data_IF_261539735163
#
_entry.id   IF_261539735163
#
_cell.length_a   1.000
_cell.length_b   1.000
_cell.length_c   1.000
_cell.angle_alpha   90.00
_cell.angle_beta   90.00
_cell.angle_gamma   90.00
#
_symmetry.space_group_name_H-M   'P 1'
#
loop_
_entity.id
_entity.type
_entity.pdbx_description
1 polymer ?
#
# COMPACT_ATOMS: atom_id res chain seq x y z
N UNK A 1 -13.24 6.00 20.12
CA UNK A 1 -12.57 5.89 18.03
C UNK A 1 -12.57 7.44 17.76
N UNK A 2 -11.60 8.21 17.37
CA UNK A 2 -11.43 9.39 17.10
C UNK A 2 -12.65 9.40 15.84
N UNK A 3 -13.56 10.71 15.50
CA UNK A 3 -14.70 10.59 14.85
C UNK A 3 -13.49 11.12 12.96
N UNK A 4 -14.17 10.99 12.38
CA UNK A 4 -13.45 10.92 10.49
C UNK A 4 -14.61 11.50 10.07
N UNK A 5 -14.27 12.81 9.38
CA UNK A 5 -15.58 13.41 8.77
C UNK A 5 -15.26 12.54 7.32
N UNK A 6 -16.09 12.77 6.44
CA UNK A 6 -16.16 12.48 5.14
C UNK A 6 -15.12 14.00 4.52
N UNK A 7 -14.56 13.32 3.12
CA UNK A 7 -14.07 15.06 2.33
C UNK A 7 -14.99 15.53 1.57
N UNK A 8 -15.31 16.85 1.29
CA UNK A 8 -13.88 17.72 1.37
C UNK A 8 -13.42 18.26 3.14
N UNK A 9 -12.30 18.80 3.55
CA UNK A 9 -12.03 19.20 4.75
C UNK A 9 -13.21 20.62 4.48
N UNK A 10 -13.60 20.94 6.17
CA UNK A 10 -14.22 22.16 6.15
C UNK A 10 -13.20 23.17 6.86
N UNK A 11 -12.12 22.78 6.80
CA UNK A 11 -10.97 23.81 7.68
C UNK A 11 -9.30 23.58 6.74
N UNK A 12 -8.84 24.84 6.21
CA UNK A 12 -7.73 25.02 5.78
C UNK A 12 -7.25 24.17 5.77
N UNK A 13 -6.80 23.69 4.25
CA UNK A 13 -5.32 22.60 4.35
C UNK A 13 -3.88 22.97 3.87
N UNK A 14 -2.87 22.67 4.43
CA UNK A 14 -1.94 22.56 3.53
C UNK A 14 -0.74 21.37 3.73
N UNK A 15 -0.91 20.59 2.88
CA UNK A 15 -0.77 19.00 2.88
C UNK A 15 0.74 18.69 2.99
N UNK A 16 1.28 18.21 3.22
CA UNK A 16 2.74 17.32 3.60
C UNK A 16 2.89 16.61 1.93
N UNK A 17 3.98 16.41 1.90
CA UNK A 17 4.39 15.49 0.51
C UNK A 17 5.44 14.64 1.05
N UNK A 18 5.62 13.91 0.54
CA UNK A 18 6.87 12.60 0.49
C UNK A 18 7.45 12.19 -0.79
N UNK A 19 8.79 12.92 -0.73
CA UNK A 19 9.53 12.48 -2.24
C UNK A 19 10.25 11.36 -1.98
N UNK A 20 9.70 10.49 -3.02
CA UNK A 20 10.45 8.73 -3.23
C UNK A 20 11.67 9.09 -4.38
N UNK A 21 13.11 8.73 -3.99
CA UNK A 21 14.01 9.61 -4.83
C UNK A 21 13.84 8.11 -6.11
N UNK A 22 14.80 8.24 -7.58
CA UNK A 22 15.02 7.68 -8.35
C UNK A 22 16.02 6.61 -7.95
N UNK A 23 15.99 5.39 -8.19
CA UNK A 23 16.54 3.85 -7.79
C UNK A 23 16.38 3.66 -5.98
N UNK A 24 15.03 4.62 -5.69
CA UNK A 24 14.80 3.55 -4.15
C UNK A 24 14.08 2.41 -4.77
N UNK A 25 14.09 1.64 -3.56
CA UNK A 25 13.59 0.47 -3.97
C UNK A 25 12.15 0.23 -2.75
N UNK A 26 11.13 -0.47 -3.31
CA UNK A 26 10.05 -1.11 -2.68
C UNK A 26 9.72 -2.34 -2.85
N UNK A 27 9.29 -3.30 -1.99
CA UNK A 27 8.88 -4.72 -2.11
C UNK A 27 7.42 -4.51 -1.87
N UNK A 28 7.17 -5.90 -2.56
CA UNK A 28 5.50 -5.94 -2.73
C UNK A 28 5.08 -7.60 -2.72
N UNK A 29 4.73 -7.65 -1.66
CA UNK A 29 3.71 -9.78 -1.65
C UNK A 29 2.62 -9.59 -2.35
N UNK A 30 2.24 -10.44 -3.36
CA UNK A 30 1.02 -10.29 -4.24
C UNK A 30 1.09 -11.94 -4.47
N UNK A 31 0.00 -12.03 -4.91
CA UNK A 31 -0.77 -13.67 -5.81
C UNK A 31 -0.76 -13.33 -6.66
N UNK A 32 0.27 -14.21 -7.77
CA UNK A 32 0.02 -14.26 -9.15
C UNK A 32 -1.18 -14.85 -10.05
N UNK A 33 -2.08 -15.40 -8.66
CA UNK A 33 -3.19 -16.43 -9.04
C UNK A 33 -4.39 -15.74 -9.96
N UNK A 34 -4.94 -15.69 -11.25
CA UNK A 34 -5.66 -15.37 -11.75
C UNK A 34 -6.91 -14.99 -11.03
N UNK A 35 -7.11 -16.19 -10.20
CA UNK A 35 -8.73 -15.81 -9.25
C UNK A 35 -8.05 -14.66 -8.31
N UNK A 36 -7.37 -14.12 -8.25
CA UNK A 36 -6.66 -13.02 -7.24
C UNK A 36 -6.02 -12.14 -8.48
N UNK A 37 -6.54 -11.34 -9.60
CA UNK A 37 -6.28 -10.43 -10.29
C UNK A 37 -4.85 -10.62 -10.81
N UNK A 38 -4.50 -11.24 -11.26
CA UNK A 38 -3.36 -12.09 -11.52
C UNK A 38 -2.36 -10.59 -11.64
N UNK A 39 -1.96 -10.67 -10.20
CA UNK A 39 -1.05 -9.81 -9.83
C UNK A 39 0.43 -9.84 -10.61
N UNK A 40 1.12 -9.04 -10.39
CA UNK A 40 2.63 -8.58 -10.87
C UNK A 40 3.08 -7.90 -9.86
N UNK A 41 4.42 -7.85 -10.00
CA UNK A 41 5.64 -6.98 -9.04
C UNK A 41 5.11 -5.52 -9.10
N UNK A 42 4.66 -5.04 -10.66
CA UNK A 42 4.61 -3.38 -10.75
C UNK A 42 2.85 -3.24 -11.50
N UNK A 43 2.05 -4.25 -11.36
CA UNK A 43 0.75 -4.14 -11.62
C UNK A 43 -0.17 -3.18 -10.24
N UNK A 44 -0.98 -2.38 -11.28
CA UNK A 44 -1.89 -1.81 -10.73
C UNK A 44 -3.21 -2.04 -10.78
N UNK A 45 -4.06 -2.60 -10.03
CA UNK A 45 -4.93 -3.59 -9.42
C UNK A 45 -6.31 -2.68 -9.66
N UNK A 46 -7.33 -2.88 -11.12
CA UNK A 46 -8.07 -2.07 -11.75
C UNK A 46 -9.63 -2.68 -11.50
N UNK A 47 -9.46 -3.41 -10.61
CA UNK A 47 -10.95 -4.43 -11.01
C UNK A 47 -11.32 -5.22 -9.49
N UNK A 48 -12.59 -5.22 -9.20
CA UNK A 48 -13.14 -5.71 -7.96
C UNK A 48 -12.75 -4.67 -6.86
N UNK A 49 -12.87 -3.22 -7.24
CA UNK A 49 -12.56 -2.24 -6.08
C UNK A 49 -13.97 -1.50 -5.97
N UNK A 50 -13.98 -0.58 -4.86
CA UNK A 50 -13.04 -0.35 -3.50
C UNK A 50 -13.06 -1.31 -3.04
N UNK A 51 -12.07 -2.09 -1.92
CA UNK A 51 -11.77 -3.26 -1.15
C UNK A 51 -11.06 -3.06 -0.42
N UNK A 52 -9.80 -2.44 -0.39
CA UNK A 52 -8.48 -2.18 0.25
C UNK A 52 -8.71 -0.84 0.54
N UNK A 53 -7.86 -0.10 1.77
CA UNK A 53 -8.25 1.40 2.67
C UNK A 53 -8.06 2.25 1.58
N UNK A 54 -7.40 2.12 0.59
CA UNK A 54 -7.08 3.24 0.06
C UNK A 54 -7.34 3.30 -1.19
N UNK A 55 -8.43 2.30 -1.61
CA UNK A 55 -8.78 2.48 -3.01
C UNK A 55 -9.42 3.78 -3.57
N UNK A 56 -8.96 3.97 -4.55
CA UNK A 56 -9.46 5.47 -5.19
C UNK A 56 -10.89 4.96 -6.42
N UNK A 57 -10.58 3.93 -6.88
CA UNK A 57 -11.66 3.00 -7.77
C UNK A 57 -12.98 3.93 -7.31
N UNK A 58 -13.94 4.65 -8.16
CA UNK A 58 -15.14 4.81 -8.06
C UNK A 58 -16.32 3.94 -8.06
N UNK A 59 -16.04 2.60 -8.56
CA UNK A 59 -16.83 1.42 -8.25
C UNK A 59 -16.07 0.37 -8.99
N UNK A 60 -16.83 -0.93 -8.56
CA UNK A 60 -15.81 -2.16 -9.47
C UNK A 60 -15.74 -2.33 -10.84
N UNK A 61 -16.30 -1.18 -11.97
CA UNK A 61 -16.61 -1.36 -13.23
C UNK A 61 -15.53 -0.16 -13.60
N UNK A 62 -14.93 0.86 -12.71
CA UNK A 62 -13.99 1.31 -13.44
C UNK A 62 -12.34 0.99 -13.34
N UNK A 63 -12.32 0.78 -14.66
CA UNK A 63 -10.64 -0.06 -15.15
C UNK A 63 -9.60 1.54 -15.01
N UNK A 64 -9.99 2.84 -15.27
CA UNK A 64 -9.51 3.56 -15.52
C UNK A 64 -8.33 4.11 -14.42
N UNK A 65 -8.94 3.60 -12.68
CA UNK A 65 -8.16 3.66 -11.53
C UNK A 65 -7.47 2.60 -11.24
N UNK A 66 -6.20 2.61 -11.13
CA UNK A 66 -5.58 1.45 -10.61
C UNK A 66 -4.61 1.68 -9.56
N UNK A 67 -4.73 0.61 -8.49
CA UNK A 67 -3.30 0.75 -7.30
C UNK A 67 -2.87 0.03 -6.94
N UNK A 68 -1.75 0.11 -6.50
CA UNK A 68 -0.71 -0.50 -6.50
C UNK A 68 -0.37 -0.53 -4.66
N UNK A 69 -0.18 -1.24 -3.77
CA UNK A 69 0.42 -1.44 -2.53
C UNK A 69 1.60 -1.97 -2.11
N UNK A 70 2.12 -1.56 -1.28
CA UNK A 70 3.83 -1.35 -1.16
C UNK A 70 4.57 -1.13 -0.19
N UNK A 71 6.06 -1.83 0.38
CA UNK A 71 6.22 -0.93 1.35
C UNK A 71 7.88 -1.17 1.40
N UNK A 72 8.61 -0.78 1.86
CA UNK A 72 10.15 -0.59 2.11
C UNK A 72 10.45 -2.13 2.52
N UNK A 73 10.16 -2.35 3.56
CA UNK A 73 11.04 -3.83 3.83
C UNK A 73 10.09 -4.87 3.81
N UNK A 74 10.78 -6.43 4.30
CA UNK A 74 10.02 -7.29 4.34
C UNK A 74 8.73 -7.36 5.40
N UNK A 75 8.99 -7.01 6.66
CA UNK A 75 8.36 -6.84 7.74
C UNK A 75 7.39 -6.16 7.43
N UNK A 76 7.36 -5.06 6.73
CA UNK A 76 6.01 -4.57 6.75
C UNK A 76 5.24 -5.16 5.52
N UNK A 77 5.77 -5.58 4.27
CA UNK A 77 5.14 -6.29 3.67
C UNK A 77 4.48 -7.73 4.04
N UNK A 78 4.61 -8.36 5.15
CA UNK A 78 4.56 -9.42 5.69
C UNK A 78 3.49 -8.69 6.63
N UNK A 79 3.53 -8.22 7.82
CA UNK A 79 2.38 -7.73 8.68
C UNK A 79 1.07 -7.62 7.97
N UNK A 80 1.23 -6.55 6.59
CA UNK A 80 0.00 -5.88 5.84
C UNK A 80 -0.66 -7.13 5.45
N UNK A 81 0.15 -8.24 4.89
CA UNK A 81 -0.45 -9.54 4.37
C UNK A 81 -1.36 -10.44 5.22
N UNK A 82 -0.29 -10.62 6.66
CA UNK A 82 -0.70 -12.01 7.09
C UNK A 82 -1.15 -11.79 8.80
N UNK A 83 -0.98 -10.52 9.03
CA UNK A 83 -1.36 -10.43 10.65
C UNK A 83 -2.93 -10.35 11.19
N UNK A 84 -3.64 -10.49 10.10
CA UNK A 84 -5.12 -10.82 10.25
C UNK A 84 -5.08 -12.22 10.67
N UNK A 85 -4.03 -13.10 10.28
CA UNK A 85 -4.53 -14.43 9.58
C UNK A 85 -3.18 -14.96 10.87
N UNK A 86 -2.57 -14.36 11.47
CA UNK A 86 -1.73 -14.86 12.81
C UNK A 86 -0.25 -15.87 12.01
N UNK A 87 -0.61 -15.91 10.90
CA UNK A 87 0.70 -16.95 10.18
C UNK A 87 1.46 -16.70 8.56
N UNK A 88 2.30 -16.97 8.30
CA UNK A 88 2.81 -16.25 7.07
C UNK A 88 2.53 -17.80 5.90
N UNK A 89 1.48 -17.91 5.10
CA UNK A 89 1.49 -18.75 4.18
C UNK A 89 2.15 -18.51 3.25
N UNK A 90 2.77 -19.28 2.74
CA UNK A 90 4.24 -18.75 1.84
C UNK A 90 3.72 -19.17 0.03
N UNK A 91 2.37 -20.01 0.18
CA UNK A 91 2.09 -20.90 -0.81
C UNK A 91 1.09 -20.03 -1.70
N UNK A 92 1.24 -19.46 -3.42
CA UNK A 92 0.56 -18.76 -4.14
C UNK A 92 1.13 -17.77 -3.32
N UNK A 93 2.21 -16.95 -3.12
CA UNK A 93 2.49 -15.72 -2.78
C UNK A 93 3.95 -15.40 -3.53
N UNK A 94 4.12 -14.27 -3.87
CA UNK A 94 5.69 -13.79 -4.78
C UNK A 94 5.88 -12.98 -3.46
N UNK A 95 7.17 -12.70 -3.42
CA UNK A 95 8.03 -11.56 -3.47
C UNK A 95 8.38 -10.93 -4.89
N UNK A 96 7.88 -9.48 -5.23
CA UNK A 96 8.30 -8.56 -6.11
C UNK A 96 9.46 -7.53 -5.18
N UNK A 97 10.42 -7.11 -5.76
CA UNK A 97 11.09 -6.10 -5.62
C UNK A 97 10.72 -4.89 -6.56
N UNK A 98 11.09 -3.90 -6.85
CA UNK A 98 10.86 -2.55 -8.05
C UNK A 98 11.46 -1.89 -7.37
N UNK A 99 12.19 -1.17 -8.47
CA UNK A 99 12.96 0.04 -8.43
C UNK A 99 12.21 1.16 -9.09
N UNK A 100 12.58 2.61 -8.40
CA UNK A 100 11.45 3.86 -9.21
C UNK A 100 12.65 4.13 -10.19
N UNK A 101 12.22 4.63 -11.38
CA UNK A 101 12.94 5.03 -12.82
C UNK A 101 13.13 6.10 -12.77
N UNK A 102 11.82 6.93 -11.82
CA UNK A 102 11.59 8.16 -11.74
C UNK A 102 11.34 8.37 -10.31
N UNK A 103 11.43 9.86 -9.55
CA UNK A 103 10.62 10.33 -8.45
C UNK A 103 9.32 10.35 -8.66
N UNK A 104 8.72 9.95 -7.12
CA UNK A 104 7.41 10.34 -7.15
C UNK A 104 7.30 11.06 -6.09
N UNK A 105 6.02 11.72 -5.96
CA UNK A 105 5.39 12.21 -4.83
C UNK A 105 4.31 12.47 -4.48
N UNK A 106 4.39 11.95 -2.92
CA UNK A 106 3.36 11.10 -2.05
C UNK A 106 2.68 11.54 -1.30
N UNK A 107 1.44 12.08 -1.16
CA UNK A 107 0.48 12.75 -0.07
C UNK A 107 1.51 12.10 1.22
N UNK A 108 1.52 12.65 2.34
CA UNK A 108 1.86 12.16 3.17
C UNK A 108 0.36 12.06 4.68
N UNK A 109 0.44 10.94 5.29
CA UNK A 109 -1.12 10.82 5.74
C UNK A 109 -0.50 9.84 7.23
N UNK A 110 0.73 10.36 7.34
CA UNK A 110 1.09 9.75 8.72
C UNK A 110 0.74 10.87 9.61
N UNK A 111 0.89 10.72 11.02
CA UNK A 111 0.09 11.37 11.83
C UNK A 111 -0.27 13.11 11.79
N UNK A 112 0.76 13.41 11.56
CA UNK A 112 1.07 14.77 11.44
C UNK A 112 0.53 15.68 9.74
N UNK A 113 1.30 14.53 9.00
CA UNK A 113 0.56 14.76 7.65
C UNK A 113 -1.00 14.83 7.57
N UNK A 114 -1.86 13.41 7.82
CA UNK A 114 -2.92 13.70 7.86
C UNK A 114 -3.73 14.89 7.96
N UNK A 115 -3.64 15.27 9.42
CA UNK A 115 -3.78 16.60 10.02
C UNK A 115 -3.89 17.80 8.81
N UNK A 116 -2.71 17.73 8.40
CA UNK A 116 -2.40 18.85 7.66
C UNK A 116 -3.04 18.51 6.09
N UNK A 117 -3.02 17.65 5.62
CA UNK A 117 -4.34 17.30 4.51
C UNK A 117 -5.64 17.38 5.22
N UNK A 118 -6.22 17.93 6.35
CA UNK A 118 -7.51 17.50 6.17
C UNK A 118 -8.47 16.05 6.70
N UNK A 119 -7.90 15.54 7.39
CA UNK A 119 -8.26 14.32 8.30
C UNK A 119 -7.63 13.81 9.51
N UNK A 120 -7.30 12.76 9.91
CA UNK A 120 -7.05 12.32 11.29
C UNK A 120 -5.97 11.09 10.99
N UNK A 121 -5.28 11.31 12.01
CA UNK A 121 -4.64 9.58 11.71
C UNK A 121 -4.88 8.62 11.65
N UNK A 122 -6.22 8.20 12.58
CA UNK A 122 -6.95 7.39 12.66
C UNK A 122 -7.84 7.02 11.24
N UNK A 123 -7.84 7.56 9.91
CA UNK A 123 -8.05 7.22 8.83
C UNK A 123 -6.77 5.79 8.17
N UNK A 124 -5.87 5.87 8.97
CA UNK A 124 -4.82 4.54 8.43
C UNK A 124 -5.23 3.43 9.35
N UNK A 125 -6.41 3.84 10.39
CA UNK A 125 -6.55 2.35 10.99
C UNK A 125 -8.12 2.25 11.22
N UNK A 126 -8.64 0.88 11.69
CA UNK A 126 -9.82 0.75 11.64
C UNK A 126 -10.35 0.07 11.09
N UNK A 127 -11.58 -1.13 10.53
CA UNK A 127 -12.10 -2.25 10.00
C UNK A 127 -12.70 -1.71 8.43
N UNK A 128 -13.12 -0.39 8.95
CA UNK A 128 -14.00 0.17 8.25
C UNK A 128 -12.98 1.08 6.60
N UNK A 129 -13.05 0.71 6.24
CA UNK A 129 -12.55 1.46 4.88
C UNK A 129 -13.35 2.12 3.58
N UNK A 130 -14.73 2.43 4.03
CA UNK A 130 -15.21 3.31 3.49
C UNK A 130 -14.68 4.58 3.15
N UNK A 131 -14.61 5.05 4.56
CA UNK A 131 -14.66 6.91 4.53
C UNK A 131 -12.83 6.86 4.37
N UNK A 132 -11.82 6.26 4.23
CA UNK A 132 -10.33 5.95 3.62
C UNK A 132 -10.73 6.16 2.76
N UNK A 133 -11.34 5.17 1.68
CA UNK A 133 -11.58 5.00 0.31
C UNK A 133 -12.35 6.46 -0.44
N UNK A 134 -13.45 7.23 0.38
CA UNK A 134 -13.47 8.39 -0.17
C UNK A 134 -12.80 9.50 0.01
N UNK A 135 -11.86 9.37 1.29
CA UNK A 135 -10.35 10.45 1.07
C UNK A 135 -9.59 9.82 0.16
N UNK A 136 -9.30 8.94 -0.20
CA UNK A 136 -8.37 8.65 -1.46
C UNK A 136 -8.76 8.85 -2.81
N UNK A 137 -10.11 8.72 -3.04
CA UNK A 137 -11.08 9.44 -4.21
C UNK A 137 -10.48 10.83 -3.89
N UNK A 138 -10.76 11.76 -2.94
CA UNK A 138 -11.35 12.66 -3.08
C UNK A 138 -9.47 13.52 -2.76
N UNK A 139 -8.49 12.57 -2.21
CA UNK A 139 -6.79 13.15 -3.16
C UNK A 139 -7.04 13.18 -4.64
N UNK A 140 -7.02 12.05 -4.71
CA UNK A 140 -6.59 11.49 -5.92
C UNK A 140 -7.18 12.68 -6.88
N UNK A 141 -8.80 13.50 -6.82
CA UNK A 141 -8.95 14.30 -7.99
C UNK A 141 -8.16 16.07 -7.22
N UNK A 142 -7.95 16.03 -6.04
CA UNK A 142 -7.85 17.42 -5.59
C UNK A 142 -6.20 17.36 -5.96
N UNK A 143 -5.72 16.56 -5.90
CA UNK A 143 -4.43 16.23 -6.10
C UNK A 143 -3.30 15.66 -7.16
N UNK A 144 -3.50 16.36 -8.70
CA UNK A 144 -3.25 15.80 -9.72
C UNK A 144 -1.90 15.40 -9.78
N UNK A 145 -0.98 16.29 -8.91
CA UNK A 145 0.57 15.71 -8.91
C UNK A 145 0.91 15.16 -7.77
N UNK A 146 0.17 14.37 -7.23
CA UNK A 146 0.83 12.95 -6.86
C UNK A 146 0.70 11.96 -7.56
N UNK A 147 1.50 11.02 -7.08
CA UNK A 147 1.72 9.56 -7.40
C UNK A 147 0.95 8.99 -6.61
N UNK A 148 0.69 9.05 -5.40
CA UNK A 148 -0.01 8.37 -4.48
C UNK A 148 0.01 8.49 -3.21
N UNK A 149 0.10 7.93 -2.50
CA UNK A 149 -0.05 7.89 -0.53
C UNK A 149 0.76 7.30 -0.16
N UNK A 150 1.47 8.07 1.29
CA UNK A 150 2.49 7.60 2.25
C UNK A 150 1.92 7.00 3.66
N UNK A 151 1.86 6.10 4.48
CA UNK A 151 0.88 6.12 5.62
C UNK A 151 1.28 5.03 6.13
N UNK A 152 0.98 4.99 7.40
CA UNK A 152 1.14 3.95 8.66
C UNK A 152 0.52 2.96 8.79
N UNK A 153 1.12 1.66 8.71
CA UNK A 153 -0.13 0.91 8.58
C UNK A 153 -0.77 0.89 10.12
N UNK A 154 -2.31 -0.30 9.88
CA UNK A 154 -2.62 -0.47 11.20
C UNK A 154 -2.22 -1.41 11.90
N UNK A 155 -1.22 -2.57 11.35
CA UNK A 155 -1.21 -3.70 12.96
C UNK A 155 0.22 -3.62 13.57
N UNK A 156 1.17 -2.43 13.13
CA UNK A 156 2.33 -2.15 13.38
C UNK A 156 3.24 -0.99 13.67
N UNK A 157 2.21 -0.36 12.72
CA UNK A 157 2.80 1.29 12.32
C UNK A 157 3.35 1.41 11.18
N UNK A 158 4.15 0.08 10.63
CA UNK A 158 5.15 0.81 9.94
C UNK A 158 4.88 1.14 8.52
N UNK A 159 5.71 2.17 7.50
CA UNK A 159 5.72 3.03 6.68
C UNK A 159 5.35 1.77 5.53
N UNK A 160 4.13 2.06 4.80
CA UNK A 160 3.44 1.60 3.40
C UNK A 160 3.11 2.55 2.73
N UNK A 161 2.83 2.15 1.16
CA UNK A 161 2.64 2.73 0.26
C UNK A 161 1.35 2.31 -0.46
N UNK A 162 0.43 3.25 -0.69
CA UNK A 162 -0.23 2.98 -2.01
C UNK A 162 -0.43 3.72 -2.87
N UNK A 163 0.11 3.49 -4.01
CA UNK A 163 0.53 4.11 -5.38
C UNK A 163 -0.41 4.16 -6.14
N UNK A 164 -1.04 5.23 -7.05
CA UNK A 164 -2.22 5.18 -7.88
C UNK A 164 -1.17 5.33 -9.15
N UNK A 165 -2.35 4.62 -10.23
CA UNK A 165 -2.02 4.23 -11.21
C UNK A 165 -0.71 5.23 -12.04
N UNK A 166 -1.26 6.73 -12.01
CA UNK A 166 0.23 7.17 -11.94
C UNK A 166 1.54 7.31 -12.19
N UNK A 167 1.65 6.21 -10.88
CA UNK A 167 3.33 5.69 -10.95
C UNK A 167 3.59 4.76 -11.66
N UNK A 168 2.57 4.43 -13.03
CA UNK A 168 3.01 2.93 -13.59
C UNK A 168 3.70 2.96 -14.06
N UNK A 169 4.40 3.73 -15.02
CA UNK A 169 5.63 3.89 -15.47
C UNK A 169 7.00 3.90 -14.83
N UNK A 170 6.88 4.35 -13.51
CA UNK A 170 7.89 4.37 -13.05
C UNK A 170 8.49 3.01 -11.68
N UNK A 171 7.60 2.07 -12.11
CA UNK A 171 8.15 0.36 -10.98
C UNK A 171 9.12 -0.40 -12.12
N UNK A 172 10.22 -0.49 -12.07
CA UNK A 172 10.62 -1.60 -13.02
C UNK A 172 11.27 -2.66 -11.88
N UNK A 173 11.15 -4.10 -12.44
CA UNK A 173 11.12 -5.45 -11.82
C UNK A 173 12.66 -5.38 -11.13
N UNK A 174 13.13 -5.45 -10.40
CA UNK A 174 14.53 -5.58 -10.42
C UNK A 174 14.74 -6.95 -9.47
N UNK A 175 13.84 -7.35 -8.89
CA UNK A 175 13.58 -9.86 -8.63
C UNK A 175 11.90 -9.56 -8.42
N UNK A 176 11.68 -11.50 -9.26
CA UNK A 176 10.46 -11.59 -8.74
C UNK A 176 10.30 -13.26 -8.53
N UNK A 177 10.28 -13.73 -7.15
CA UNK A 177 10.65 -14.92 -6.67
C UNK A 177 9.52 -14.98 -5.97
N UNK A 178 8.81 -16.75 -6.00
CA UNK A 178 7.94 -17.24 -4.82
C UNK A 178 8.55 -17.19 -3.66
N UNK A 179 7.86 -17.19 -2.57
CA UNK A 179 7.87 -16.70 -1.02
C UNK A 179 8.59 -18.01 -0.18
N UNK A 180 8.16 -19.06 -0.88
CA UNK A 180 8.77 -20.09 -0.76
C UNK A 180 10.54 -20.57 -0.88
N UNK A 181 10.67 -20.06 -1.81
CA UNK A 181 11.79 -19.86 -2.77
C UNK A 181 13.34 -19.99 -1.17
N UNK A 182 14.31 -21.20 -1.24
CA UNK A 182 15.35 -21.60 -0.29
C UNK A 182 15.86 -20.04 -0.25
N UNK A 183 16.10 -19.17 -1.34
CA UNK A 183 17.01 -18.05 -0.96
C UNK A 183 16.60 -17.14 0.62
N UNK A 184 14.97 -16.75 0.06
CA UNK A 184 14.56 -16.18 1.55
C UNK A 184 14.11 -16.79 3.03
N UNK A 185 14.24 -18.29 2.62
CA UNK A 185 14.28 -18.83 4.07
C UNK A 185 14.57 -17.91 5.07
N UNK A 186 15.83 -18.05 5.49
CA UNK A 186 16.51 -17.34 6.27
C UNK A 186 16.19 -15.57 6.84
N UNK A 187 15.92 -15.42 5.86
CA UNK A 187 15.10 -13.65 5.64
C UNK A 187 13.76 -13.64 6.14
N UNK A 188 12.73 -14.39 5.53
CA UNK A 188 11.69 -15.23 6.04
C UNK A 188 11.70 -14.98 7.84
N UNK A 189 12.42 -16.07 7.89
CA UNK A 189 12.43 -16.21 9.39
C UNK A 189 12.49 -14.98 10.76
N UNK A 190 13.31 -14.74 9.72
CA UNK A 190 14.31 -13.22 10.88
C UNK A 190 12.94 -12.42 11.17
N UNK A 191 12.45 -12.15 9.83
CA UNK A 191 11.06 -11.13 9.77
C UNK A 191 9.59 -11.54 10.59
N UNK A 192 9.76 -13.13 10.31
CA UNK A 192 8.61 -13.43 11.20
C UNK A 192 8.86 -13.22 12.63
N UNK A 193 10.09 -13.94 13.01
CA UNK A 193 10.45 -13.68 14.47
C UNK A 193 10.25 -12.14 15.26
N UNK A 194 10.64 -11.02 14.39
CA UNK A 194 10.30 -10.16 14.76
C UNK A 194 9.14 -9.68 14.86
N UNK A 195 8.19 -10.30 14.14
CA UNK A 195 6.59 -10.05 13.91
C UNK A 195 5.89 -11.18 14.97
N UNK A 196 6.50 -11.44 15.67
CA UNK A 196 5.79 -13.01 16.17
C UNK A 196 4.75 -13.75 15.30
N UNK A 197 5.12 -13.87 14.55
CA UNK A 197 4.44 -14.73 13.49
C UNK A 197 4.80 -16.32 13.04
N UNK A 198 4.09 -17.58 12.99
CA UNK A 198 4.71 -18.27 12.17
C UNK A 198 5.04 -18.48 10.61
N UNK A 199 5.62 -19.25 10.24
CA UNK A 199 5.97 -19.48 9.23
C UNK A 199 5.19 -20.84 8.83
N UNK A 200 4.34 -21.12 7.83
CA UNK A 200 3.86 -22.35 6.87
C UNK A 200 3.87 -22.33 5.70
N UNK A 201 4.02 -23.40 5.37
CA UNK A 201 3.82 -23.81 3.42
C UNK A 201 2.18 -24.39 3.34
#
# INVERSE_FOLDING_TARGET
>A
MVRIDPPPPERPVNPAYLSLPIGERLLRIYSPSPSRWNNTPTSFRRWGGPTQRFDHHVDSEDKSRGIHYSARTLEGCLVEVFADDGFISTSDRRLGSVLLNRRLTLLDLRPEGAWQAGTVASICMGSCHQIAQKWSCHFYEAYSHIDGLVYQNAHNGAVAYALYERAEGALKVEYDIDLSDARLRSRLQVAAEALNLDVTE
#
